data_IF_365529785765
#
_entry.id   IF_365529785765
#
_cell.length_a   1.000
_cell.length_b   1.000
_cell.length_c   1.000
_cell.angle_alpha   90.00
_cell.angle_beta   90.00
_cell.angle_gamma   90.00
#
_symmetry.space_group_name_H-M   'P 1'
#
loop_
_entity.id
_entity.type
_entity.pdbx_description
1 polymer ?
#
# COMPACT_ATOMS: atom_id res chain seq x y z
N UNK A 1 7.68 32.06 0.41
CA UNK A 1 6.47 30.35 0.68
C UNK A 1 7.53 29.43 0.08
N UNK A 2 7.92 29.40 -1.23
CA UNK A 2 8.51 27.88 -1.47
C UNK A 2 9.64 27.50 -0.28
N UNK A 3 10.95 28.46 -0.24
CA UNK A 3 11.69 28.13 0.55
C UNK A 3 11.52 27.60 1.68
N UNK A 4 10.36 28.41 2.50
CA UNK A 4 9.79 27.37 4.20
C UNK A 4 9.22 26.15 3.52
N UNK A 5 8.86 25.99 2.44
CA UNK A 5 8.32 24.63 1.84
C UNK A 5 9.24 23.81 1.52
N UNK A 6 10.43 24.12 1.24
CA UNK A 6 12.02 23.19 0.96
C UNK A 6 12.05 22.77 2.52
N UNK A 7 12.35 23.93 3.20
CA UNK A 7 12.58 23.51 4.72
C UNK A 7 11.99 22.02 5.19
N UNK A 8 10.74 22.44 4.74
CA UNK A 8 9.68 21.49 5.79
C UNK A 8 10.12 20.57 4.98
N UNK A 9 10.22 20.05 3.61
CA UNK A 9 10.47 18.97 2.91
C UNK A 9 11.79 18.31 3.14
N UNK A 10 12.89 18.93 3.11
CA UNK A 10 13.79 18.68 3.79
C UNK A 10 14.10 17.68 5.25
N UNK A 11 13.42 18.52 5.99
CA UNK A 11 12.94 17.78 7.64
C UNK A 11 12.18 16.57 7.24
N UNK A 12 10.90 16.23 6.64
CA UNK A 12 10.11 15.06 6.22
C UNK A 12 10.95 14.35 5.66
N UNK A 13 11.97 14.17 4.74
CA UNK A 13 12.99 13.39 3.66
C UNK A 13 13.71 13.01 4.89
N UNK A 14 14.28 13.51 5.79
CA UNK A 14 15.06 12.77 7.03
C UNK A 14 14.29 11.70 7.39
N UNK A 15 12.79 12.42 8.03
CA UNK A 15 12.18 11.14 8.44
C UNK A 15 11.46 9.66 7.64
N UNK A 16 11.52 10.48 6.72
CA UNK A 16 11.08 9.00 5.49
C UNK A 16 12.44 8.01 5.09
N UNK A 17 13.88 8.94 5.10
CA UNK A 17 14.95 7.73 4.90
C UNK A 17 15.18 7.21 6.21
N UNK A 18 14.64 7.58 7.32
CA UNK A 18 14.86 7.06 8.32
C UNK A 18 14.17 5.75 8.62
N UNK A 19 12.88 5.69 8.42
CA UNK A 19 12.07 4.70 8.02
C UNK A 19 12.28 4.04 7.03
N UNK A 20 12.66 4.46 5.87
CA UNK A 20 12.90 3.66 4.78
C UNK A 20 14.59 3.00 5.32
N UNK A 21 15.33 3.27 6.05
CA UNK A 21 16.64 2.45 6.81
C UNK A 21 16.50 1.52 7.61
N UNK A 22 14.98 2.02 8.50
CA UNK A 22 14.87 0.66 9.31
C UNK A 22 14.17 -0.67 8.14
N UNK A 23 13.24 -0.05 7.24
CA UNK A 23 12.44 -1.53 6.62
C UNK A 23 13.31 -1.79 5.60
N UNK A 24 15.02 -1.37 5.25
CA UNK A 24 15.81 -1.99 4.60
C UNK A 24 16.29 -3.11 5.65
N UNK A 25 17.00 -2.46 7.26
CA UNK A 25 17.44 -3.37 7.93
C UNK A 25 16.48 -4.35 8.23
N UNK A 26 15.21 -4.19 8.43
CA UNK A 26 14.15 -5.19 8.85
C UNK A 26 13.83 -6.55 7.60
N UNK A 27 14.15 -5.71 6.69
CA UNK A 27 14.28 -6.69 4.76
C UNK A 27 15.40 -7.66 5.14
N UNK A 28 16.46 -7.11 5.43
CA UNK A 28 17.48 -7.92 5.24
C UNK A 28 17.39 -9.00 5.97
N UNK A 29 17.37 -8.37 7.74
CA UNK A 29 17.10 -9.78 8.45
C UNK A 29 16.07 -11.15 8.00
N UNK A 30 15.21 -10.60 7.97
CA UNK A 30 13.96 -11.65 7.44
C UNK A 30 14.65 -12.53 6.02
N UNK A 31 15.58 -11.48 5.15
CA UNK A 31 15.86 -12.37 3.97
C UNK A 31 16.72 -13.32 4.45
N UNK A 32 17.67 -12.77 5.47
CA UNK A 32 18.99 -13.73 6.23
C UNK A 32 18.10 -14.88 6.98
N UNK A 33 17.09 -14.77 8.06
CA UNK A 33 16.40 -15.79 8.48
C UNK A 33 16.01 -16.80 7.98
N UNK A 34 15.32 -16.41 6.88
CA UNK A 34 14.42 -17.49 6.05
C UNK A 34 15.02 -17.76 4.64
N UNK A 35 16.41 -17.70 4.33
CA UNK A 35 16.72 -18.04 3.26
C UNK A 35 16.58 -19.34 2.44
N UNK A 36 16.76 -20.34 3.38
CA UNK A 36 16.01 -21.74 3.19
C UNK A 36 14.82 -22.25 3.40
N UNK A 37 13.88 -21.09 3.49
CA UNK A 37 12.59 -21.48 4.20
C UNK A 37 11.98 -21.47 3.05
N UNK A 38 11.68 -23.03 2.77
CA UNK A 38 11.04 -23.04 1.04
C UNK A 38 9.60 -23.13 1.10
N UNK A 39 9.08 -22.35 -0.28
CA UNK A 39 7.86 -22.36 -0.25
C UNK A 39 7.55 -22.49 -1.60
N UNK A 40 6.06 -22.52 -2.04
CA UNK A 40 5.96 -22.56 -3.56
C UNK A 40 6.00 -20.65 -4.48
N UNK A 41 6.59 -21.09 -5.42
CA UNK A 41 6.92 -19.79 -6.92
C UNK A 41 5.10 -19.45 -6.65
N UNK A 42 4.56 -18.15 -7.06
CA UNK A 42 3.57 -17.82 -7.86
C UNK A 42 3.47 -17.05 -8.54
N UNK A 43 3.10 -17.66 -9.75
CA UNK A 43 3.03 -16.85 -10.68
C UNK A 43 1.38 -16.86 -11.03
N UNK A 44 0.79 -15.59 -12.13
CA UNK A 44 -0.57 -15.55 -11.92
C UNK A 44 -1.60 -15.94 -10.75
N UNK A 45 -0.96 -15.63 -9.92
CA UNK A 45 -1.52 -16.50 -8.56
C UNK A 45 -1.41 -18.32 -8.73
N UNK A 46 -0.81 -19.05 -9.71
CA UNK A 46 -0.89 -20.35 -9.83
C UNK A 46 0.50 -20.76 -8.94
N UNK A 47 0.69 -21.89 -8.87
CA UNK A 47 1.98 -22.44 -8.18
C UNK A 47 2.58 -22.58 -9.53
N UNK A 48 4.03 -22.04 -9.42
CA UNK A 48 5.26 -22.61 -9.93
C UNK A 48 6.62 -23.06 -9.37
N UNK A 49 7.63 -23.16 -9.72
CA UNK A 49 8.33 -23.45 -9.02
C UNK A 49 8.99 -23.14 -7.61
N UNK A 50 9.43 -24.20 -7.50
CA UNK A 50 9.94 -23.52 -5.58
C UNK A 50 10.45 -22.38 -5.32
N UNK A 51 10.52 -21.18 -4.52
CA UNK A 51 11.33 -20.42 -3.88
C UNK A 51 11.51 -20.53 -2.76
N UNK A 52 12.10 -19.47 -1.98
CA UNK A 52 12.41 -19.32 -0.29
C UNK A 52 11.82 -17.92 0.10
N UNK A 53 10.96 -17.99 0.99
CA UNK A 53 10.14 -16.80 1.85
C UNK A 53 11.54 -15.76 1.98
N UNK A 54 12.88 -16.34 2.06
CA UNK A 54 13.83 -15.43 1.87
C UNK A 54 14.07 -14.66 1.32
N UNK A 55 14.38 -15.51 -0.26
CA UNK A 55 14.19 -15.01 -1.87
C UNK A 55 13.44 -13.81 -2.09
N UNK A 56 12.01 -14.26 -1.25
CA UNK A 56 11.20 -13.32 -1.96
C UNK A 56 11.34 -11.71 -0.70
N UNK A 57 11.94 -11.79 0.54
CA UNK A 57 12.41 -10.76 1.18
C UNK A 57 13.24 -9.93 0.95
N UNK A 58 14.17 -10.63 0.57
CA UNK A 58 15.45 -10.22 -0.62
C UNK A 58 14.89 -9.15 -2.26
N UNK A 59 13.82 -9.69 -2.51
CA UNK A 59 13.44 -9.04 -3.85
C UNK A 59 12.53 -7.46 -3.23
N UNK A 60 11.76 -7.53 -1.81
CA UNK A 60 11.31 -6.70 -1.29
C UNK A 60 12.39 -5.66 -0.73
N UNK A 61 13.55 -6.35 -0.43
CA UNK A 61 14.83 -5.29 0.13
C UNK A 61 15.44 -4.19 -0.97
N UNK A 62 15.68 -5.40 -2.08
CA UNK A 62 15.98 -5.08 -3.27
C UNK A 62 15.03 -3.26 -4.08
N UNK A 63 13.81 -3.93 -3.90
CA UNK A 63 12.90 -2.17 -4.35
C UNK A 63 12.95 -1.28 -3.02
N UNK A 64 13.08 -1.46 -1.63
CA UNK A 64 13.59 -0.16 -0.96
C UNK A 64 15.00 0.34 -1.21
N UNK A 65 15.69 -0.16 -1.40
CA UNK A 65 17.55 0.09 -1.66
C UNK A 65 17.11 0.92 -2.68
N UNK A 66 16.62 0.45 -3.62
CA UNK A 66 16.81 1.38 -4.90
C UNK A 66 16.07 3.13 -4.83
N UNK A 67 15.28 3.13 -3.46
CA UNK A 67 14.32 4.41 -3.52
C UNK A 67 15.48 4.92 -2.23
N UNK A 68 16.07 4.85 -1.50
CA UNK A 68 17.03 5.24 -0.98
C UNK A 68 17.64 6.03 -1.79
N UNK A 69 18.53 5.10 -2.62
CA UNK A 69 19.08 5.47 -3.92
C UNK A 69 19.02 6.67 -4.63
N UNK A 70 17.25 6.67 -5.04
CA UNK A 70 16.86 7.95 -5.50
C UNK A 70 16.29 8.80 -4.58
N UNK A 71 16.49 9.22 -3.28
CA UNK A 71 16.10 9.81 -2.53
C UNK A 71 17.65 10.73 -2.26
N UNK A 72 19.01 9.86 -2.12
CA UNK A 72 20.03 10.57 -2.32
C UNK A 72 20.42 11.51 -3.58
N UNK A 73 19.79 10.73 -4.91
CA UNK A 73 19.88 11.73 -5.92
C UNK A 73 19.03 12.61 -6.06
N UNK A 74 17.50 13.06 -5.38
CA UNK A 74 16.84 13.88 -5.22
C UNK A 74 17.45 15.07 -4.52
N UNK A 75 17.50 14.62 -3.89
CA UNK A 75 18.18 15.75 -2.85
C UNK A 75 19.15 16.81 -2.88
N UNK A 76 20.07 17.42 -4.12
CA UNK A 76 20.36 18.18 -4.26
C UNK A 76 19.80 18.84 -5.32
N UNK A 77 18.67 18.61 -6.27
CA UNK A 77 17.96 19.07 -6.80
C UNK A 77 16.75 19.86 -6.37
N UNK A 78 16.19 19.20 -5.13
CA UNK A 78 14.94 19.97 -4.36
C UNK A 78 15.26 20.79 -3.46
N UNK A 79 17.13 20.67 -2.63
CA UNK A 79 17.18 21.57 -1.30
C UNK A 79 17.68 22.81 -1.77
N UNK A 80 17.18 23.08 -2.81
CA UNK A 80 17.64 24.71 -2.99
C UNK A 80 16.79 25.96 -2.57
N UNK A 81 16.85 27.01 -2.20
CA UNK A 81 16.87 28.00 -1.70
C UNK A 81 15.81 28.73 -3.14
N UNK A 82 14.65 29.12 -2.86
CA UNK A 82 14.14 30.24 -3.56
C UNK A 82 14.19 31.32 -2.79
N UNK A 83 14.72 32.34 -4.08
CA UNK A 83 15.23 33.67 -3.80
C UNK A 83 15.42 34.53 -4.96
N UNK A 84 14.52 34.89 -5.29
CA UNK A 84 14.48 35.54 -7.16
C UNK A 84 13.90 36.96 -7.21
N UNK A 85 13.44 37.65 -6.27
CA UNK A 85 12.55 38.72 -6.39
C UNK A 85 11.09 38.73 -7.02
N UNK A 86 10.79 39.46 -7.64
CA UNK A 86 9.32 39.55 -8.19
C UNK A 86 9.13 38.41 -9.26
N UNK A 87 10.03 38.84 -10.33
CA UNK A 87 10.36 38.15 -11.47
C UNK A 87 10.82 37.41 -12.16
N UNK A 88 11.89 37.20 -10.88
CA UNK A 88 13.17 36.16 -11.17
C UNK A 88 14.41 36.74 -11.17
N UNK A 89 14.52 37.79 -11.66
CA UNK A 89 15.75 38.64 -11.74
C UNK A 89 16.71 39.42 -10.68
N UNK A 90 15.99 39.45 -9.89
CA UNK A 90 16.59 40.06 -8.62
C UNK A 90 16.69 41.81 -8.94
N UNK A 91 16.19 42.16 -9.88
CA UNK A 91 16.60 43.69 -9.70
C UNK A 91 16.11 44.49 -8.80
N UNK A 92 15.18 44.08 -8.29
CA UNK A 92 15.21 45.49 -6.50
C UNK A 92 16.15 45.27 -6.04
N UNK A 93 17.17 44.63 -5.62
CA UNK A 93 18.95 44.39 -5.06
C UNK A 93 19.47 44.58 -5.91
N UNK A 94 19.76 45.52 -7.11
CA UNK A 94 20.81 45.50 -8.14
C UNK A 94 21.92 45.16 -8.24
N UNK A 95 23.02 44.94 -7.88
CA UNK A 95 24.56 44.17 -7.91
C UNK A 95 24.24 42.97 -7.03
N UNK A 96 23.68 43.42 -5.80
CA UNK A 96 23.81 42.66 -4.42
C UNK A 96 23.39 41.93 -4.46
N UNK A 97 22.36 41.09 -5.36
CA UNK A 97 20.82 40.39 -5.33
C UNK A 97 21.34 39.14 -5.58
N UNK A 98 22.71 38.12 -6.53
CA UNK A 98 22.90 37.30 -6.18
C UNK A 98 24.47 36.86 -4.83
N UNK A 99 24.67 37.82 -4.20
CA UNK A 99 25.19 37.92 -3.22
C UNK A 99 24.35 37.39 -1.75
N UNK A 100 22.85 38.50 -1.74
CA UNK A 100 22.15 38.18 -0.71
C UNK A 100 21.45 36.64 -1.26
N UNK A 101 21.33 36.22 -2.09
CA UNK A 101 21.05 35.17 -2.55
C UNK A 101 22.05 33.62 -1.82
N UNK A 102 23.21 33.92 -2.29
CA UNK A 102 24.06 33.03 -1.93
C UNK A 102 24.39 32.93 -0.52
N UNK A 103 24.34 34.22 0.31
CA UNK A 103 24.33 34.27 1.73
C UNK A 103 23.03 33.52 2.47
N UNK A 104 21.67 33.91 1.73
CA UNK A 104 20.52 33.23 2.24
C UNK A 104 20.83 31.47 2.40
N UNK A 105 21.23 31.16 1.03
CA UNK A 105 21.35 30.01 0.99
C UNK A 105 22.11 29.14 1.69
N UNK A 106 23.20 29.63 2.40
CA UNK A 106 24.41 29.64 3.29
C UNK A 106 23.72 29.64 5.31
N UNK A 107 23.07 30.45 4.94
CA UNK A 107 22.16 30.84 6.26
C UNK A 107 20.81 29.49 6.72
N UNK A 108 20.46 29.15 5.54
CA UNK A 108 19.43 28.07 5.36
C UNK A 108 19.80 26.57 5.25
N UNK A 109 21.04 26.43 5.05
CA UNK A 109 21.91 25.10 4.96
C UNK A 109 20.89 24.64 3.62
N UNK A 110 20.83 25.13 2.36
CA UNK A 110 20.38 24.89 1.20
C UNK A 110 20.90 25.24 0.11
N UNK A 111 21.19 24.56 -0.77
CA UNK A 111 21.99 24.70 -2.21
C UNK A 111 21.34 26.04 -2.97
N UNK A 112 22.91 26.80 -3.57
CA UNK A 112 22.23 27.95 -4.28
C UNK A 112 21.42 27.28 -5.46
N UNK A 113 20.00 27.92 -6.16
CA UNK A 113 19.44 27.19 -7.65
C UNK A 113 20.39 27.71 -8.33
N UNK A 114 20.32 27.06 -9.70
CA UNK A 114 21.28 27.74 -10.98
C UNK A 114 20.59 28.85 -11.48
N UNK A 115 19.24 29.11 -11.12
CA UNK A 115 18.13 30.19 -11.90
C UNK A 115 17.29 30.03 -11.05
N UNK A 116 16.08 31.13 -11.46
CA UNK A 116 14.84 31.59 -10.59
C UNK A 116 13.78 29.81 -10.89
N UNK A 117 12.95 29.50 -10.60
CA UNK A 117 12.22 28.22 -10.28
C UNK A 117 10.48 28.75 -10.00
N UNK A 118 10.49 29.49 -9.83
CA UNK A 118 9.14 30.09 -9.40
C UNK A 118 8.22 29.39 -10.27
N UNK A 119 8.34 29.22 -11.65
CA UNK A 119 7.45 28.42 -12.47
C UNK A 119 7.77 27.07 -12.50
N UNK A 120 9.11 26.83 -12.45
CA UNK A 120 10.08 25.33 -12.98
C UNK A 120 9.34 24.61 -11.84
N UNK A 121 8.38 23.14 -11.59
CA UNK A 121 8.16 23.12 -10.66
C UNK A 121 8.39 21.17 -10.72
N UNK A 122 9.60 21.11 -11.39
CA UNK A 122 9.64 19.09 -11.64
C UNK A 122 10.19 18.92 -10.81
N UNK A 123 10.92 19.71 -9.98
CA UNK A 123 11.79 19.56 -8.65
C UNK A 123 10.92 18.88 -7.80
N UNK A 124 9.50 19.73 -7.01
CA UNK A 124 8.39 19.60 -6.43
C UNK A 124 7.50 18.38 -7.20
N UNK A 125 7.48 18.11 -8.23
CA UNK A 125 6.95 16.52 -9.00
C UNK A 125 7.77 15.62 -8.75
N UNK A 126 9.37 15.56 -8.93
CA UNK A 126 9.89 14.86 -8.96
C UNK A 126 9.97 13.96 -7.46
N UNK A 127 9.97 15.22 -6.06
CA UNK A 127 9.50 14.32 -4.77
C UNK A 127 8.20 13.80 -4.32
N UNK A 128 6.86 14.20 -4.83
CA UNK A 128 6.21 13.32 -5.27
C UNK A 128 5.51 12.21 -5.50
N UNK A 129 6.65 12.18 -7.05
CA UNK A 129 7.11 10.88 -7.82
C UNK A 129 7.49 10.01 -6.75
N UNK A 130 8.47 10.50 -6.24
CA UNK A 130 9.36 9.58 -5.31
C UNK A 130 8.59 9.04 -4.03
N UNK A 131 7.69 9.49 -3.56
CA UNK A 131 6.97 9.10 -2.55
C UNK A 131 5.56 8.17 -3.40
N UNK A 132 5.25 8.86 -4.38
CA UNK A 132 4.54 7.38 -5.33
C UNK A 132 5.18 6.29 -5.56
N UNK A 133 6.29 6.04 -6.42
CA UNK A 133 7.58 4.93 -6.20
C UNK A 133 7.37 4.21 -4.39
N UNK A 134 7.64 4.88 -3.82
CA UNK A 134 7.97 4.49 -2.27
C UNK A 134 6.43 4.00 -1.87
N UNK A 135 5.65 4.17 -1.62
CA UNK A 135 4.00 3.65 -1.05
C UNK A 135 3.92 2.90 -2.66
N UNK A 136 3.90 2.96 -3.65
CA UNK A 136 3.80 1.48 -4.53
C UNK A 136 4.63 0.92 -4.47
N UNK A 137 6.03 0.24 -3.88
CA UNK A 137 6.43 -0.51 -3.28
C UNK A 137 5.81 -1.11 -1.81
N UNK A 138 5.50 -0.24 -0.50
CA UNK A 138 5.13 -1.01 0.07
C UNK A 138 3.50 -1.40 0.02
N UNK A 139 2.38 -0.59 -1.03
CA UNK A 139 1.77 -1.72 -1.59
C UNK A 139 1.69 -3.30 -1.73
N UNK A 140 2.80 -3.31 -3.19
CA UNK A 140 3.23 -4.82 -3.34
C UNK A 140 3.55 -5.69 -2.13
N UNK A 141 4.33 -5.21 -1.12
CA UNK A 141 4.89 -5.93 -0.06
C UNK A 141 3.51 -6.39 0.98
N UNK A 142 2.54 -5.17 1.01
CA UNK A 142 1.17 -5.69 1.50
C UNK A 142 0.35 -6.52 1.00
N UNK A 143 0.37 -5.99 -0.59
CA UNK A 143 -0.42 -7.27 -1.25
C UNK A 143 0.06 -8.31 -1.59
N UNK A 144 1.37 -8.80 -1.20
CA UNK A 144 1.96 -10.27 -0.91
C UNK A 144 1.60 -10.74 0.22
N UNK A 145 0.88 -10.21 1.72
CA UNK A 145 1.60 -10.17 2.67
C UNK A 145 -0.01 -10.92 2.97
N UNK A 146 -0.63 -9.76 2.04
CA UNK A 146 -2.35 -10.57 2.49
C UNK A 146 -2.99 -11.68 1.83
N UNK A 147 -2.35 -11.64 0.59
CA UNK A 147 -2.49 -12.98 0.02
C UNK A 147 -1.77 -14.52 0.91
N UNK A 148 -0.91 -13.70 1.34
CA UNK A 148 -0.15 -15.17 2.22
C UNK A 148 -1.06 -15.29 3.70
N UNK A 149 -2.20 -14.40 4.13
CA UNK A 149 -2.75 -14.31 5.53
C UNK A 149 -4.02 -14.86 4.80
N UNK A 150 -4.33 -15.24 3.30
CA UNK A 150 -5.41 -15.78 2.93
C UNK A 150 -6.03 -17.40 3.97
N UNK A 151 -6.56 -17.50 4.75
CA UNK A 151 -7.23 -18.73 5.41
C UNK A 151 -7.04 -19.96 4.70
N UNK A 152 -6.80 -20.07 3.46
CA UNK A 152 -6.34 -21.03 2.46
C UNK A 152 -4.95 -21.44 2.64
N UNK A 153 -4.33 -20.10 2.43
CA UNK A 153 -2.77 -20.08 2.56
C UNK A 153 -2.03 -20.35 3.52
N UNK A 154 -2.60 -19.21 4.71
CA UNK A 154 -2.04 -19.04 6.17
C UNK A 154 -0.37 -19.38 5.96
N UNK A 155 0.56 -18.90 5.03
CA UNK A 155 1.67 -18.61 5.16
C UNK A 155 2.13 -17.63 5.81
N UNK A 156 2.02 -16.57 5.91
CA UNK A 156 2.30 -15.27 6.59
C UNK A 156 1.40 -14.26 7.52
N UNK A 157 1.45 -13.77 8.55
CA UNK A 157 0.65 -12.76 9.35
C UNK A 157 1.01 -11.61 10.06
N UNK A 158 0.19 -10.51 9.37
CA UNK A 158 0.64 -9.50 10.63
C UNK A 158 0.95 -9.89 12.28
N UNK A 159 1.47 -8.95 12.79
CA UNK A 159 1.74 -9.15 14.59
C UNK A 159 0.18 -9.13 14.73
N UNK A 160 0.00 -10.01 15.83
CA UNK A 160 -1.49 -9.79 16.36
C UNK A 160 -1.49 -8.94 17.73
N UNK A 161 -2.50 -8.13 17.67
CA UNK A 161 -2.84 -7.26 18.61
C UNK A 161 -4.31 -7.61 19.08
N UNK A 162 -4.70 -7.44 20.27
CA UNK A 162 -5.82 -7.71 20.67
C UNK A 162 -6.35 -6.22 20.54
N UNK A 163 -8.03 -6.51 19.57
CA UNK A 163 -8.71 -5.84 19.35
C UNK A 163 -8.54 -5.30 17.97
N UNK A 164 -7.10 -5.51 17.34
CA UNK A 164 -7.01 -4.99 16.10
C UNK A 164 -6.95 -6.33 15.30
N UNK A 165 -8.12 -6.12 14.13
CA UNK A 165 -8.73 -7.35 13.35
C UNK A 165 -8.99 -8.41 13.58
N UNK A 166 -9.24 -8.48 14.41
CA UNK A 166 -9.86 -9.31 15.09
C UNK A 166 -11.31 -9.16 15.56
N UNK A 167 -12.11 -10.02 15.23
CA UNK A 167 -13.63 -9.98 15.61
C UNK A 167 -14.21 -10.98 17.40
N UNK A 168 -14.74 -10.46 17.73
CA UNK A 168 -15.15 -10.46 19.28
C UNK A 168 -16.23 -11.87 18.72
N UNK A 169 -16.80 -12.08 17.40
CA UNK A 169 -17.26 -13.24 17.25
C UNK A 169 -17.19 -14.13 16.39
N UNK A 170 -15.47 -13.71 16.11
CA UNK A 170 -14.78 -15.26 15.40
C UNK A 170 -13.54 -14.76 15.73
N UNK A 171 -13.07 -15.90 16.97
CA UNK A 171 -11.68 -15.91 17.53
C UNK A 171 -10.45 -16.04 16.43
N UNK A 172 -10.95 -16.84 15.35
CA UNK A 172 -9.83 -16.98 13.91
C UNK A 172 -9.95 -16.17 13.11
N UNK A 173 -10.82 -14.93 13.33
CA UNK A 173 -10.55 -14.02 12.32
C UNK A 173 -9.24 -12.81 12.74
N UNK A 174 -8.70 -12.84 11.51
CA UNK A 174 -7.43 -12.15 11.78
C UNK A 174 -7.03 -11.24 10.01
N UNK A 175 -8.02 -10.01 10.15
CA UNK A 175 -7.70 -9.41 8.83
C UNK A 175 -6.19 -8.43 9.24
N UNK A 176 -6.06 -8.21 7.72
CA UNK A 176 -5.00 -7.41 6.88
C UNK A 176 -4.53 -6.15 7.11
N UNK A 177 -5.18 -5.40 8.54
CA UNK A 177 -5.15 -4.24 9.07
C UNK A 177 -4.45 -2.99 8.31
N UNK A 178 -2.94 -3.54 8.74
CA UNK A 178 -2.00 -2.30 8.12
C UNK A 178 -1.68 -2.68 6.63
N UNK A 179 -1.69 -3.79 5.97
CA UNK A 179 -1.92 -4.15 4.78
C UNK A 179 -2.81 -3.01 3.94
N UNK A 180 -4.00 -3.50 4.74
CA UNK A 180 -5.51 -2.58 4.03
C UNK A 180 -4.55 -0.89 3.80
N UNK A 181 -4.40 -0.41 5.25
CA UNK A 181 -4.12 0.95 5.09
C UNK A 181 -3.17 1.27 4.00
N UNK A 182 -1.92 0.64 4.17
CA UNK A 182 -1.09 0.84 3.05
C UNK A 182 -1.60 0.85 1.27
N UNK A 183 -2.16 -0.12 1.56
CA UNK A 183 -2.84 0.26 -0.34
C UNK A 183 -3.27 1.35 -0.57
N UNK A 184 -4.29 1.26 0.65
CA UNK A 184 -5.16 2.85 0.55
C UNK A 184 -4.42 4.05 0.29
N UNK A 185 -3.72 4.75 1.33
CA UNK A 185 -2.46 5.75 1.07
C UNK A 185 -1.58 5.41 -0.24
N UNK A 186 -1.24 4.67 -0.49
CA UNK A 186 -0.58 4.12 -1.53
C UNK A 186 -1.03 5.06 -2.84
N UNK A 187 -2.82 4.59 -2.96
CA UNK A 187 -3.78 4.90 -4.36
C UNK A 187 -3.74 6.53 -4.05
N UNK A 188 -4.06 7.22 -2.86
CA UNK A 188 -3.89 8.68 -2.63
C UNK A 188 -2.79 9.35 -3.09
N UNK A 189 -1.39 8.89 -2.46
CA UNK A 189 0.11 9.51 -3.07
C UNK A 189 -0.17 9.57 -4.44
N UNK A 190 -0.39 8.09 -5.35
CA UNK A 190 -0.20 8.09 -6.54
C UNK A 190 -1.19 9.02 -7.31
N UNK A 191 -2.28 9.55 -7.31
CA UNK A 191 -3.39 10.77 -7.42
C UNK A 191 -2.67 12.02 -7.22
N UNK A 192 -1.59 12.05 -5.95
CA UNK A 192 -1.14 13.86 -6.24
C UNK A 192 0.05 13.31 -6.80
N UNK A 193 0.76 12.20 -7.35
CA UNK A 193 2.03 12.28 -8.22
C UNK A 193 1.31 12.45 -9.33
N UNK A 194 0.34 12.57 -10.13
CA UNK A 194 -0.75 12.69 -11.22
C UNK A 194 -0.77 14.47 -11.01
N UNK A 195 -1.34 14.88 -9.99
CA UNK A 195 -1.47 16.53 -9.95
C UNK A 195 -0.71 17.54 -10.10
N UNK A 196 0.84 16.78 -9.28
CA UNK A 196 2.11 17.25 -9.35
C UNK A 196 2.16 17.42 -10.95
N UNK A 197 1.79 16.76 -11.88
CA UNK A 197 2.21 16.47 -13.07
C UNK A 197 1.99 17.44 -13.85
N UNK A 198 0.55 18.20 -13.47
CA UNK A 198 -0.36 18.94 -14.02
C UNK A 198 0.13 20.43 -13.65
N UNK A 199 0.58 20.22 -12.02
CA UNK A 199 1.00 21.45 -11.54
C UNK A 199 2.36 22.10 -11.97
N UNK A 200 2.91 21.37 -12.91
CA UNK A 200 4.08 22.09 -13.91
C UNK A 200 3.96 22.57 -14.96
N UNK A 201 2.33 22.37 -15.53
CA UNK A 201 1.70 23.37 -16.32
C UNK A 201 1.93 24.70 -16.38
N UNK A 202 2.44 25.38 -15.30
CA UNK A 202 2.71 26.83 -15.00
C UNK A 202 2.54 27.90 -16.26
N UNK A 203 1.99 28.72 -16.09
CA UNK A 203 2.17 30.47 -17.40
C UNK A 203 3.23 31.22 -16.19
N UNK A 204 4.49 32.16 -17.65
CA UNK A 204 5.18 32.30 -17.58
C UNK A 204 6.21 32.54 -16.07
N UNK A 205 6.60 33.09 -15.64
CA UNK A 205 7.25 33.58 -13.99
C UNK A 205 6.83 33.05 -12.79
N UNK A 206 5.18 33.16 -12.95
CA UNK A 206 4.30 32.83 -11.92
C UNK A 206 3.30 32.17 -12.80
N UNK A 207 2.70 30.89 -11.73
CA UNK A 207 1.93 30.06 -12.01
C UNK A 207 -0.06 31.23 -11.98
N UNK A 208 -0.75 31.43 -12.40
CA UNK A 208 -1.88 31.83 -12.05
C UNK A 208 -3.07 30.18 -12.10
N UNK A 209 -2.73 29.66 -11.06
CA UNK A 209 -3.83 28.59 -10.60
C UNK A 209 -3.08 27.39 -10.38
N UNK A 210 -2.23 26.32 -11.14
CA UNK A 210 -1.35 25.40 -10.97
C UNK A 210 -0.81 25.06 -9.51
N UNK A 211 -0.06 26.67 -9.23
CA UNK A 211 0.86 26.50 -8.07
C UNK A 211 -0.18 26.00 -6.88
N UNK A 212 -1.18 26.18 -6.75
CA UNK A 212 -2.14 26.13 -5.41
C UNK A 212 -2.17 24.51 -5.46
N UNK A 213 -2.31 23.85 -6.77
CA UNK A 213 -2.21 22.55 -6.44
C UNK A 213 -1.55 21.85 -5.63
N UNK A 214 -0.05 22.29 -5.32
CA UNK A 214 1.33 21.82 -4.70
C UNK A 214 0.41 21.92 -2.97
N UNK A 215 -0.25 23.22 -2.60
CA UNK A 215 -0.32 23.00 -0.90
C UNK A 215 -1.46 22.42 -0.72
N UNK A 216 -2.36 21.29 -1.78
CA UNK A 216 -2.74 19.86 -1.20
C UNK A 216 -1.47 18.67 -1.76
N UNK A 217 -1.41 18.73 -2.89
CA UNK A 217 -0.70 17.46 -2.98
C UNK A 217 0.86 17.28 -2.21
N UNK A 218 1.47 18.78 -1.79
CA UNK A 218 2.60 18.18 -1.29
C UNK A 218 2.16 17.68 0.28
N UNK A 219 1.76 18.51 0.95
CA UNK A 219 1.90 18.06 2.49
C UNK A 219 0.48 16.81 2.69
N UNK A 220 -0.48 16.44 2.14
CA UNK A 220 -1.17 15.29 1.82
C UNK A 220 -0.52 13.98 1.56
N UNK A 221 0.63 14.30 0.50
CA UNK A 221 1.78 12.79 0.08
C UNK A 221 2.74 12.86 1.26
N UNK A 222 3.28 13.54 2.17
CA UNK A 222 4.07 13.78 2.50
C UNK A 222 3.24 12.40 4.60
N UNK A 223 2.30 13.04 4.31
CA UNK A 223 1.42 12.44 5.14
C UNK A 223 1.23 11.15 5.24
N UNK A 224 0.54 10.48 4.10
CA UNK A 224 0.09 9.84 3.62
C UNK A 224 1.07 8.99 3.53
N UNK A 225 2.58 9.10 2.62
CA UNK A 225 3.55 8.57 3.08
C UNK A 225 4.04 7.82 4.12
N UNK A 226 4.31 9.01 5.52
CA UNK A 226 4.91 8.61 6.95
C UNK A 226 3.42 7.41 6.79
N UNK A 227 2.44 7.95 7.36
CA UNK A 227 1.23 6.94 7.55
C UNK A 227 1.43 5.39 6.94
N UNK A 228 1.96 5.35 5.46
CA UNK A 228 1.95 3.67 5.18
C UNK A 228 3.42 3.38 5.20
N UNK A 229 4.44 3.92 5.32
CA UNK A 229 5.72 3.31 6.73
C UNK A 229 5.51 3.19 7.48
N UNK A 230 4.66 3.66 8.28
CA UNK A 230 4.52 3.26 10.18
C UNK A 230 4.11 2.22 9.92
N UNK A 231 3.10 1.94 8.86
CA UNK A 231 2.02 0.41 9.00
C UNK A 231 2.73 -0.34 8.14
N UNK A 232 3.73 0.17 7.14
CA UNK A 232 4.59 -1.06 7.09
C UNK A 232 6.06 -1.63 8.23
N UNK A 233 6.36 -0.50 8.62
CA UNK A 233 6.80 -0.90 9.53
C UNK A 233 6.59 -1.75 10.95
N UNK A 234 5.21 -1.33 11.68
CA UNK A 234 4.61 -2.20 12.35
C UNK A 234 4.46 -3.57 11.97
N UNK A 235 4.33 -4.05 10.50
CA UNK A 235 3.46 -4.99 9.77
C UNK A 235 4.98 -5.61 9.72
N UNK A 236 6.36 -5.47 9.88
CA UNK A 236 7.54 -5.87 9.22
C UNK A 236 7.88 -6.62 10.49
N UNK A 237 8.04 -5.67 11.28
CA UNK A 237 8.76 -6.20 12.65
C UNK A 237 7.99 -7.19 12.80
N UNK A 238 6.78 -7.06 13.01
CA UNK A 238 6.31 -8.36 13.99
C UNK A 238 5.94 -9.39 12.59
N UNK A 239 6.15 -9.31 11.52
CA UNK A 239 5.29 -10.23 10.78
C UNK A 239 5.58 -11.67 11.33
N UNK A 240 4.66 -12.66 11.63
CA UNK A 240 4.89 -13.82 11.76
C UNK A 240 4.80 -14.94 10.54
N UNK A 241 5.90 -15.61 10.16
CA UNK A 241 5.94 -16.49 9.05
C UNK A 241 5.60 -17.77 9.77
N UNK A 242 4.70 -18.69 9.16
CA UNK A 242 4.55 -20.00 9.33
C UNK A 242 5.41 -21.01 8.27
N UNK A 243 6.83 -21.22 8.72
CA UNK A 243 7.34 -22.45 7.16
C UNK A 243 6.67 -24.03 7.52
N UNK A 244 6.20 -24.36 7.77
CA UNK A 244 5.47 -25.88 7.98
C UNK A 244 4.56 -25.78 7.18
N UNK A 245 3.30 -24.68 7.05
CA UNK A 245 2.53 -24.47 6.32
C UNK A 245 2.72 -24.06 4.55
N UNK A 246 3.89 -23.19 4.66
CA UNK A 246 4.79 -23.03 3.29
C UNK A 246 4.90 -24.23 2.52
N UNK A 247 5.67 -25.06 3.51
CA UNK A 247 6.18 -26.20 2.89
C UNK A 247 4.85 -27.22 2.72
N UNK A 248 3.64 -27.60 3.31
CA UNK A 248 2.78 -27.96 3.33
C UNK A 248 1.38 -27.19 1.83
N UNK A 249 2.06 -26.21 1.14
CA UNK A 249 1.25 -25.73 0.58
C UNK A 249 2.15 -26.01 -0.82
N UNK A 250 3.61 -26.04 -0.72
CA UNK A 250 4.95 -26.18 -1.78
C UNK A 250 4.31 -27.69 -2.25
N UNK A 251 3.38 -28.68 -1.30
CA UNK A 251 3.65 -30.21 -1.78
C UNK A 251 2.24 -30.40 -2.12
N UNK A 252 1.56 -28.56 -2.45
CA UNK A 252 -0.10 -29.35 -2.72
C UNK A 252 -0.47 -29.80 -3.66
N UNK A 253 0.16 -29.73 -5.04
CA UNK A 253 0.36 -30.13 -6.21
C UNK A 253 0.62 -31.74 -6.37
N UNK A 254 1.29 -32.26 -5.07
CA UNK A 254 1.80 -33.89 -5.51
C UNK A 254 3.28 -33.87 -6.38
N UNK A 255 3.65 -32.53 -6.63
CA UNK A 255 5.19 -32.65 -6.78
C UNK A 255 5.15 -32.20 -8.24
N UNK A 256 3.93 -31.95 -8.99
CA UNK A 256 3.72 -31.17 -10.40
C UNK A 256 4.35 -29.83 -10.79
N UNK A 257 4.85 -29.35 -9.51
CA UNK A 257 5.19 -28.20 -9.63
C UNK A 257 6.80 -28.25 -10.12
N UNK A 258 7.32 -29.62 -9.90
CA UNK A 258 9.21 -29.45 -10.34
C UNK A 258 8.85 -30.96 -11.43
N UNK A 259 7.70 -31.32 -12.19
CA UNK A 259 7.95 -32.24 -13.36
C UNK A 259 8.83 -31.64 -14.33
N UNK A 260 8.94 -30.60 -14.80
CA UNK A 260 9.66 -29.96 -16.12
C UNK A 260 11.35 -30.74 -15.82
N UNK A 261 11.51 -30.37 -14.49
CA UNK A 261 12.83 -30.60 -14.05
C UNK A 261 12.86 -32.01 -14.04
N UNK A 262 12.23 -32.98 -13.42
CA UNK A 262 12.75 -34.34 -13.35
C UNK A 262 12.44 -34.65 -15.32
N UNK A 263 12.17 -33.82 -15.68
CA UNK A 263 12.07 -34.28 -17.40
C UNK A 263 13.17 -34.28 -17.62
N UNK A 264 13.88 -32.87 -17.54
CA UNK A 264 14.78 -32.69 -17.69
C UNK A 264 16.23 -33.12 -17.59
N UNK A 265 16.56 -33.95 -16.32
CA UNK A 265 17.13 -34.62 -15.76
C UNK A 265 17.17 -36.43 -16.16
N UNK A 266 16.18 -36.35 -16.96
CA UNK A 266 16.34 -38.31 -18.00
C UNK A 266 17.60 -38.05 -18.92
N UNK A 267 18.45 -39.42 -19.08
CA UNK A 267 19.91 -39.05 -19.75
C UNK A 267 18.62 -39.12 -21.48
N UNK A 268 19.87 -38.17 -21.93
CA UNK A 268 19.47 -37.72 -23.42
C UNK A 268 19.24 -38.90 -24.06
N UNK A 269 19.58 -40.44 -24.03
CA UNK A 269 19.35 -41.47 -24.98
C UNK A 269 17.66 -42.46 -24.92
N UNK A 270 17.20 -41.57 -23.95
CA UNK A 270 15.35 -41.74 -24.43
C UNK A 270 14.54 -40.68 -24.58
N UNK A 271 14.30 -41.54 -25.97
CA UNK A 271 13.38 -40.49 -26.87
C UNK A 271 12.51 -40.15 -26.28
N UNK A 272 11.84 -38.46 -26.42
CA UNK A 272 10.85 -37.97 -25.98
C UNK A 272 9.41 -38.39 -26.17
N UNK A 273 8.66 -38.79 -25.19
CA UNK A 273 7.05 -39.24 -25.85
C UNK A 273 7.04 -38.45 -27.04
N UNK A 274 6.56 -38.93 -28.26
CA UNK A 274 6.24 -37.77 -28.83
C UNK A 274 4.43 -37.32 -28.09
N UNK A 275 4.28 -35.92 -28.72
CA UNK A 275 3.07 -35.14 -28.09
C UNK A 275 1.86 -36.17 -28.33
N UNK A 276 1.58 -37.22 -26.85
CA UNK A 276 0.21 -37.95 -27.55
C UNK A 276 -0.65 -36.67 -27.11
N UNK A 277 -1.40 -36.45 -27.67
CA UNK A 277 -2.68 -35.44 -27.62
C UNK A 277 -3.84 -36.00 -26.70
N UNK A 278 -3.29 -36.77 -25.62
CA UNK A 278 -3.90 -37.13 -24.88
C UNK A 278 -3.87 -37.29 -23.14
N UNK A 279 -3.24 -35.72 -23.15
CA UNK A 279 -3.01 -35.05 -21.88
C UNK A 279 -3.70 -34.17 -21.76
N UNK A 280 -5.09 -34.01 -22.46
CA UNK A 280 -6.69 -33.17 -22.19
C UNK A 280 -7.62 -33.90 -21.87
N UNK A 281 -7.69 -34.65 -21.08
CA UNK A 281 -8.69 -35.33 -20.71
C UNK A 281 -8.60 -35.57 -18.95
N UNK A 282 -9.11 -34.30 -18.11
CA UNK A 282 -9.35 -34.77 -17.34
C UNK A 282 -10.37 -35.85 -16.34
N UNK A 283 -9.54 -36.73 -15.52
CA UNK A 283 -10.74 -37.46 -15.19
C UNK A 283 -12.10 -36.95 -14.71
N UNK A 284 -12.71 -36.59 -15.36
CA UNK A 284 -14.46 -36.72 -14.59
C UNK A 284 -14.78 -38.17 -13.83
N UNK A 285 -13.72 -38.42 -12.40
CA UNK A 285 -14.57 -39.70 -11.87
C UNK A 285 -15.80 -39.30 -11.49
N UNK A 286 -17.02 -39.60 -11.26
CA UNK A 286 -17.58 -39.46 -10.61
C UNK A 286 -17.33 -39.87 -9.03
N UNK A 287 -17.77 -39.38 -7.92
CA UNK A 287 -17.88 -39.61 -6.94
C UNK A 287 -18.59 -40.62 -6.42
N UNK A 288 -18.09 -42.29 -6.29
CA UNK A 288 -19.12 -42.96 -6.08
C UNK A 288 -19.04 -43.00 -4.33
N UNK A 289 -20.21 -42.75 -3.66
CA UNK A 289 -20.81 -43.30 -2.53
C UNK A 289 -19.81 -43.95 -1.47
N UNK A 290 -19.92 -43.40 -0.11
CA UNK A 290 -19.62 -43.84 1.12
C UNK A 290 -20.55 -43.16 2.24
N UNK A 291 -21.55 -43.10 2.21
CA UNK A 291 -22.97 -42.91 3.34
C UNK A 291 -22.78 -43.30 4.58
N UNK A 292 -22.58 -43.13 5.48
CA UNK A 292 -23.01 -44.13 7.12
C UNK A 292 -24.28 -42.79 6.95
N UNK A 293 -25.05 -43.63 7.13
CA UNK A 293 -26.45 -43.38 7.34
C UNK A 293 -27.09 -42.68 8.57
N UNK A 294 -27.45 -41.68 9.00
CA UNK A 294 -27.85 -41.12 10.00
C UNK A 294 -29.37 -40.10 9.69
N UNK A 295 -30.49 -40.12 10.70
CA UNK A 295 -31.78 -39.83 9.75
C UNK A 295 -32.07 -38.35 10.26
N UNK A 296 -32.15 -37.43 9.75
CA UNK A 296 -32.55 -36.03 10.21
C UNK A 296 -33.36 -36.16 11.14
N UNK A 297 -34.09 -35.43 12.00
CA UNK A 297 -34.60 -34.62 12.97
C UNK A 297 -35.98 -34.29 11.83
N UNK A 298 -37.25 -34.26 12.39
CA UNK A 298 -38.39 -33.65 11.54
C UNK A 298 -38.63 -32.24 12.66
N UNK A 299 -38.64 -30.93 11.34
CA UNK A 299 -39.15 -29.64 11.85
C UNK A 299 -40.94 -30.16 11.93
N UNK A 300 -42.07 -30.01 12.24
CA UNK A 300 -43.28 -30.04 12.15
C UNK A 300 -43.75 -28.67 11.31
N UNK A 301 -44.96 -28.83 10.66
CA UNK A 301 -45.40 -28.04 9.45
C UNK A 301 -46.16 -26.67 10.29
N UNK A 302 -45.68 -26.03 10.09
CA UNK A 302 -47.22 -24.72 10.86
C UNK A 302 -47.39 -24.26 9.23
N UNK A 303 -49.12 -24.19 8.62
CA UNK A 303 -49.45 -23.46 7.93
C UNK A 303 -49.86 -22.14 8.44
N UNK A 304 -49.11 -21.01 7.10
CA UNK A 304 -50.66 -19.98 7.63
C UNK A 304 -50.57 -19.46 6.21
N UNK A 305 -51.19 -18.69 5.06
CA UNK A 305 -51.03 -18.70 3.89
C UNK A 305 -51.00 -17.25 3.98
N UNK A 306 -50.18 -16.55 3.01
CA UNK A 306 -49.65 -15.30 3.00
C UNK A 306 -50.55 -14.64 1.49
N UNK A 307 -51.57 -14.11 1.60
CA UNK A 307 -52.48 -13.38 0.42
C UNK A 307 -51.22 -12.65 -0.28
N UNK A 308 -51.20 -12.71 -1.60
CA UNK A 308 -50.59 -12.24 -2.70
C UNK A 308 -51.74 -10.37 -2.29
N UNK A 309 -51.18 -8.99 -2.19
CA UNK A 309 -51.56 -7.91 -2.54
C UNK A 309 -51.63 -7.67 -4.26
N UNK A 310 -52.65 -7.44 -4.81
CA UNK A 310 -51.94 -6.54 -6.09
C UNK A 310 -52.23 -4.75 -6.02
N UNK A 311 -51.86 -4.26 -7.23
CA UNK A 311 -51.25 -2.72 -7.10
C UNK A 311 -52.30 -1.90 -7.09
N UNK A 312 -52.25 -0.71 -6.13
CA UNK A 312 -53.01 0.31 -6.33
C UNK A 312 -54.11 0.06 -5.32
N UNK A 313 -54.06 0.96 -3.77
CA UNK A 313 -55.25 2.16 -3.65
C UNK A 313 -54.19 2.54 -2.08
N UNK A 314 -54.46 3.45 -1.66
CA UNK A 314 -53.49 4.79 -0.58
C UNK A 314 -53.27 4.25 0.53
N UNK A 315 -52.24 4.77 1.15
CA UNK A 315 -51.36 4.67 2.54
C UNK A 315 -52.18 5.68 3.28
N UNK A 316 -52.89 4.86 4.41
CA UNK A 316 -53.49 6.17 5.30
C UNK A 316 -52.45 6.08 6.84
N UNK A 317 -52.37 7.08 7.21
CA UNK A 317 -51.61 7.41 8.34
C UNK A 317 -51.64 7.29 9.87
N UNK A 318 -51.02 6.60 10.09
CA UNK A 318 -51.18 6.33 11.61
C UNK A 318 -49.99 7.69 12.60
N UNK A 319 -51.23 8.29 13.39
CA UNK A 319 -51.18 8.87 14.07
C UNK A 319 -49.90 8.66 15.31
N UNK A 320 -48.76 9.63 15.61
CA UNK A 320 -48.38 9.29 17.06
C UNK A 320 -48.77 10.17 18.33
N UNK A 321 -49.32 9.58 19.87
CA UNK A 321 -49.55 10.35 20.68
C UNK A 321 -48.59 11.24 21.04
N UNK A 322 -49.18 12.61 21.24
CA UNK A 322 -48.65 13.65 21.84
C UNK A 322 -48.53 13.70 23.16
N UNK A 323 -47.18 13.95 24.39
CA UNK A 323 -47.15 13.98 25.15
C UNK A 323 -46.31 15.26 26.02
N UNK A 324 -46.33 15.99 26.26
CA UNK A 324 -45.91 17.33 26.82
C UNK A 324 -46.56 18.37 28.11
N UNK A 325 -45.88 18.90 28.65
CA UNK A 325 -44.88 19.06 29.34
C UNK A 325 -44.60 19.31 31.07
N UNK A 326 -43.77 19.03 31.49
CA UNK A 326 -43.54 19.36 32.69
C UNK A 326 -41.81 20.35 33.39
N UNK A 327 -41.89 21.27 33.88
CA UNK A 327 -40.62 21.89 33.99
C UNK A 327 -39.64 21.25 34.76
N UNK A 328 -38.50 21.94 34.64
CA UNK A 328 -37.30 21.75 35.30
C UNK A 328 -35.67 22.34 34.90
N UNK A 329 -35.15 23.41 35.25
CA UNK A 329 -34.46 24.29 34.61
C UNK A 329 -32.70 23.83 35.09
N UNK A 330 -31.81 25.19 34.57
CA UNK A 330 -30.49 25.29 34.80
C UNK A 330 -30.04 24.67 33.29
N UNK A 331 -29.25 25.99 32.41
CA UNK A 331 -28.46 26.81 32.47
C UNK A 331 -26.79 26.78 32.07
N UNK A 332 -25.90 27.24 31.17
CA UNK A 332 -24.82 26.63 30.95
C UNK A 332 -24.49 27.35 29.49
N UNK A 333 -24.79 28.79 29.39
CA UNK A 333 -23.77 29.43 27.96
C UNK A 333 -22.73 29.64 27.71
N UNK A 334 -22.26 29.28 26.63
CA UNK A 334 -20.95 29.27 25.93
C UNK A 334 -21.17 30.83 24.76
N UNK A 335 -20.14 31.72 25.35
CA UNK A 335 -20.15 32.54 24.40
C UNK A 335 -18.79 34.20 25.08
N UNK A 336 -17.64 34.45 24.25
CA UNK A 336 -17.51 34.52 23.07
C UNK A 336 -16.62 33.73 22.30
#
# INVERSE_FOLDING_TARGET
MDTATVLQLRDAFVMIGDDLAHLDTTLATLAKRHRDTVMAGRTHLQHALPVTFGYKAAVWLSMIQRHRQRLDQLQPRLLVVQFSGAAGTLASLGTEGLAVQSALARELNLAEPTITWHAARDSMAEAVSLLGLVTGTLSKIAVDIMLMMQTEVAEAFEPFVKGRGSSSTMPQKRNPISCEMIVALAKAVRQHAGLMLDAMASDHERATGPWHLEWIAVPESFIATAGALHQARFMLDGLIVDPGRMKKNLDMTGGLIVAAVTDGARPAHRPRPRPRHRLRRLPRRPRARDTPHRPAPQTPRCHRPLRRRRPGEPRRSRQLPRHRPGDGGSSGGWRP
#
